data_IF_616698748063
#
_entry.id   IF_616698748063
#
_cell.length_a   1.000
_cell.length_b   1.000
_cell.length_c   1.000
_cell.angle_alpha   90.00
_cell.angle_beta   90.00
_cell.angle_gamma   90.00
#
_symmetry.space_group_name_H-M   'P 1'
#
loop_
_entity.id
_entity.type
_entity.pdbx_description
1 polymer ?
#
# COMPACT_ATOMS: atom_id res chain seq x y z
N UNK A 1 -65.75 1.89 85.65
CA UNK A 1 -66.33 1.48 84.62
C UNK A 1 -64.99 3.35 83.50
N UNK A 2 -65.11 3.99 84.26
CA UNK A 2 -63.83 4.59 83.75
C UNK A 2 -62.55 4.81 83.54
N UNK A 3 -61.97 3.85 84.00
CA UNK A 3 -60.40 2.98 83.76
C UNK A 3 -60.45 2.09 82.46
N UNK A 4 -61.46 1.55 81.74
CA UNK A 4 -61.79 0.98 80.34
C UNK A 4 -61.81 2.25 79.65
N UNK A 5 -61.99 3.36 79.31
CA UNK A 5 -62.25 4.18 78.50
C UNK A 5 -61.12 5.10 78.53
N UNK A 6 -60.36 4.85 79.49
CA UNK A 6 -59.19 6.01 79.33
C UNK A 6 -58.27 4.84 78.76
N UNK A 7 -58.36 3.43 79.30
CA UNK A 7 -56.84 2.71 78.53
C UNK A 7 -57.10 2.49 76.56
N UNK A 8 -58.75 2.58 76.34
CA UNK A 8 -58.78 2.45 75.03
C UNK A 8 -58.28 3.81 74.61
N UNK A 9 -58.71 4.56 74.81
CA UNK A 9 -58.50 6.18 74.06
C UNK A 9 -57.15 5.84 74.28
N UNK A 10 -55.74 5.86 75.32
CA UNK A 10 -54.46 5.82 75.17
C UNK A 10 -54.16 4.96 74.03
N UNK A 11 -54.70 3.84 73.78
CA UNK A 11 -54.16 2.84 72.71
C UNK A 11 -54.66 3.10 71.59
N UNK A 12 -55.83 3.85 71.18
CA UNK A 12 -55.87 4.74 69.85
C UNK A 12 -55.42 5.95 69.49
N UNK A 13 -54.63 7.08 70.68
CA UNK A 13 -54.08 7.56 69.91
C UNK A 13 -52.62 7.46 69.78
N UNK A 14 -52.27 6.42 70.25
CA UNK A 14 -50.85 5.60 70.43
C UNK A 14 -50.74 5.08 69.10
N UNK A 15 -51.68 4.59 68.20
CA UNK A 15 -51.97 3.97 66.99
C UNK A 15 -52.27 4.65 66.20
N UNK A 16 -52.90 5.91 65.84
CA UNK A 16 -52.80 6.95 64.83
C UNK A 16 -51.44 7.65 65.67
N UNK A 17 -50.59 7.92 66.11
CA UNK A 17 -48.96 8.27 65.94
C UNK A 17 -48.31 7.17 65.57
N UNK A 18 -48.29 6.06 65.77
CA UNK A 18 -47.69 5.53 64.64
C UNK A 18 -48.12 5.49 63.26
N UNK A 19 -49.20 5.19 62.83
CA UNK A 19 -49.53 5.86 61.84
C UNK A 19 -48.89 6.99 60.96
N UNK A 20 -49.01 8.15 62.03
CA UNK A 20 -48.73 9.53 60.93
C UNK A 20 -46.91 9.03 61.18
N UNK A 21 -46.16 8.24 62.03
CA UNK A 21 -44.84 8.52 61.99
C UNK A 21 -44.46 8.06 60.74
N UNK A 22 -45.18 6.59 60.33
CA UNK A 22 -44.77 5.75 59.06
C UNK A 22 -45.20 6.58 58.19
N UNK A 23 -46.36 7.08 57.76
CA UNK A 23 -46.13 7.46 56.38
C UNK A 23 -45.25 8.92 56.60
N UNK A 24 -44.52 9.44 57.32
CA UNK A 24 -43.54 10.33 57.09
C UNK A 24 -42.51 9.53 56.77
N UNK A 25 -42.01 8.92 57.40
CA UNK A 25 -40.70 7.70 57.18
C UNK A 25 -40.96 7.47 55.62
N UNK A 26 -42.29 6.92 54.75
CA UNK A 26 -42.30 6.06 54.12
C UNK A 26 -42.18 7.90 52.93
N UNK A 27 -42.93 8.50 52.94
CA UNK A 27 -42.86 9.86 52.12
C UNK A 27 -41.19 10.32 51.75
N UNK A 28 -40.54 10.09 53.21
CA UNK A 28 -38.87 10.47 52.95
C UNK A 28 -38.01 9.10 52.55
N UNK A 29 -38.19 7.82 52.30
CA UNK A 29 -38.13 6.76 51.35
C UNK A 29 -38.16 7.21 49.99
N UNK A 30 -39.62 7.39 49.99
CA UNK A 30 -39.91 7.18 48.54
C UNK A 30 -39.22 8.74 47.59
N UNK A 31 -39.25 9.65 48.20
CA UNK A 31 -38.68 11.04 47.60
C UNK A 31 -36.68 10.73 47.81
N UNK A 32 -36.30 9.81 48.48
CA UNK A 32 -34.75 9.36 48.36
C UNK A 32 -34.42 8.67 47.07
N UNK A 33 -35.45 7.77 46.83
CA UNK A 33 -35.74 6.64 46.14
C UNK A 33 -35.76 7.41 44.87
N UNK A 34 -36.45 8.88 44.41
CA UNK A 34 -36.82 9.49 42.88
C UNK A 34 -35.20 10.48 42.79
N UNK A 35 -34.46 10.84 43.97
CA UNK A 35 -33.51 11.35 44.33
C UNK A 35 -32.40 11.03 43.71
N UNK A 36 -32.24 9.73 44.19
CA UNK A 36 -31.03 8.28 43.64
C UNK A 36 -31.02 8.11 42.24
N UNK A 37 -32.80 8.03 42.01
CA UNK A 37 -32.82 7.38 40.07
C UNK A 37 -32.47 8.73 39.64
N UNK A 38 -33.18 9.96 39.56
CA UNK A 38 -32.55 11.27 39.17
C UNK A 38 -30.92 10.94 38.91
N UNK A 39 -30.15 11.04 39.57
CA UNK A 39 -28.76 11.22 39.85
C UNK A 39 -28.30 10.15 39.22
N UNK A 40 -28.55 8.76 39.14
CA UNK A 40 -28.33 7.73 38.29
C UNK A 40 -28.95 8.07 36.97
N UNK A 41 -29.55 8.51 36.92
CA UNK A 41 -30.16 9.17 35.59
C UNK A 41 -29.37 9.99 34.61
N UNK A 42 -28.45 11.19 35.36
CA UNK A 42 -27.92 12.18 35.04
C UNK A 42 -26.69 11.62 34.59
N UNK A 43 -25.85 10.87 35.71
CA UNK A 43 -24.33 10.25 35.61
C UNK A 43 -24.91 9.54 33.94
N UNK A 44 -25.67 8.46 34.03
CA UNK A 44 -25.79 7.37 32.64
C UNK A 44 -25.62 8.71 31.72
N UNK A 45 -26.45 9.58 31.07
CA UNK A 45 -26.30 10.47 30.10
C UNK A 45 -24.89 11.41 30.18
N UNK A 46 -24.83 11.83 30.98
CA UNK A 46 -23.35 12.06 31.09
C UNK A 46 -22.22 10.74 30.60
N UNK A 47 -22.25 9.66 31.27
CA UNK A 47 -21.76 8.66 30.75
C UNK A 47 -21.64 8.23 29.53
N UNK A 48 -22.65 8.47 28.45
CA UNK A 48 -23.07 8.37 27.19
C UNK A 48 -22.70 9.04 26.36
N UNK A 49 -22.49 10.73 26.82
CA UNK A 49 -21.79 11.62 26.34
C UNK A 49 -20.97 11.49 25.94
N UNK A 50 -20.34 11.30 27.15
CA UNK A 50 -18.37 11.01 27.24
C UNK A 50 -18.24 10.28 26.20
N UNK A 51 -18.67 8.99 26.27
CA UNK A 51 -18.85 7.59 25.42
C UNK A 51 -18.36 8.34 23.88
N UNK A 52 -19.43 9.04 23.31
CA UNK A 52 -19.99 9.71 21.85
C UNK A 52 -18.98 10.72 21.78
N UNK A 53 -18.32 11.66 22.62
CA UNK A 53 -17.03 12.69 22.21
C UNK A 53 -15.88 11.79 22.02
N UNK A 54 -15.58 10.38 22.16
CA UNK A 54 -14.18 9.72 22.10
C UNK A 54 -14.75 9.43 20.63
N UNK A 55 -15.88 9.33 20.29
CA UNK A 55 -16.27 8.88 18.15
C UNK A 55 -16.07 9.60 17.52
N UNK A 56 -15.44 11.14 17.95
CA UNK A 56 -15.24 12.29 17.09
C UNK A 56 -13.80 12.39 16.87
N UNK A 57 -14.00 12.11 15.19
CA UNK A 57 -11.99 11.45 14.59
C UNK A 57 -12.45 12.54 13.36
N UNK A 58 -11.27 12.73 12.89
CA UNK A 58 -11.51 13.35 11.50
C UNK A 58 -9.96 11.88 10.77
N UNK A 59 -10.25 11.68 9.37
CA UNK A 59 -9.51 10.99 8.83
C UNK A 59 -8.79 11.97 7.88
N UNK A 60 -7.74 11.69 7.68
CA UNK A 60 -6.99 12.71 6.37
C UNK A 60 -5.89 11.89 6.13
N UNK A 61 -4.97 12.21 4.90
CA UNK A 61 -4.15 11.58 4.22
C UNK A 61 -3.10 12.75 3.80
N UNK A 62 -1.54 12.20 4.08
CA UNK A 62 -0.77 13.08 4.14
C UNK A 62 -0.31 12.35 2.62
N UNK A 63 0.34 13.05 1.95
CA UNK A 63 1.45 12.56 0.45
C UNK A 63 2.63 13.17 0.57
N UNK A 64 3.42 12.09 0.51
CA UNK A 64 4.82 12.60 -0.12
C UNK A 64 5.33 11.76 -1.18
N UNK A 65 5.89 12.90 -2.22
CA UNK A 65 6.42 12.27 -3.49
C UNK A 65 7.86 12.90 -4.06
N UNK A 66 8.89 11.94 -4.09
CA UNK A 66 10.61 12.28 -4.36
C UNK A 66 10.62 11.67 -5.74
N UNK A 67 11.18 12.82 -6.43
CA UNK A 67 11.61 12.18 -7.72
C UNK A 67 13.31 11.97 -7.70
N UNK A 68 13.59 10.68 -8.00
CA UNK A 68 15.06 10.09 -7.71
C UNK A 68 15.56 9.51 -8.83
N UNK A 69 16.74 9.72 -9.29
CA UNK A 69 17.00 9.19 -10.37
C UNK A 69 17.32 7.91 -10.04
N UNK A 70 17.16 7.13 -11.43
CA UNK A 70 17.50 5.71 -11.22
C UNK A 70 18.91 4.89 -10.91
N UNK A 71 19.00 4.20 -9.97
CA UNK A 71 20.12 3.60 -9.91
C UNK A 71 20.73 2.33 -10.46
N UNK A 72 20.04 1.85 -11.37
CA UNK A 72 20.11 0.30 -12.27
C UNK A 72 19.50 0.86 -13.31
N UNK A 73 20.20 0.30 -14.75
CA UNK A 73 20.27 0.37 -16.00
C UNK A 73 19.45 -1.29 -16.78
N UNK A 74 18.52 -1.38 -17.44
CA UNK A 74 18.43 -2.54 -17.47
C UNK A 74 18.17 -2.80 -18.75
N UNK A 75 18.69 -3.50 -19.53
CA UNK A 75 18.71 -3.38 -21.08
C UNK A 75 18.79 -5.09 -21.16
N UNK A 76 17.50 -5.31 -21.98
CA UNK A 76 17.18 -6.38 -22.42
C UNK A 76 16.92 -6.52 -24.03
N UNK A 77 18.19 -7.31 -24.43
CA UNK A 77 17.94 -8.09 -26.07
C UNK A 77 16.62 -9.54 -26.16
N UNK A 78 16.13 -9.50 -27.25
CA UNK A 78 15.50 -10.07 -27.69
C UNK A 78 15.72 -10.81 -29.04
N UNK A 79 15.62 -12.16 -29.03
CA UNK A 79 15.67 -12.24 -30.59
C UNK A 79 15.29 -13.55 -31.06
N UNK A 80 14.92 -14.71 -31.76
CA UNK A 80 14.33 -15.62 -32.45
C UNK A 80 14.98 -15.98 -33.73
N UNK A 81 15.17 -17.16 -33.94
CA UNK A 81 15.54 -17.88 -35.19
C UNK A 81 14.80 -18.74 -35.38
N UNK A 82 14.73 -19.45 -36.07
CA UNK A 82 13.65 -20.59 -36.88
C UNK A 82 14.66 -21.64 -38.06
N UNK A 83 14.32 -22.61 -38.12
CA UNK A 83 14.66 -23.57 -38.97
C UNK A 83 13.97 -24.76 -39.14
N UNK A 84 14.35 -25.71 -40.45
CA UNK A 84 13.95 -26.88 -40.22
C UNK A 84 14.73 -28.25 -39.58
N UNK A 85 15.62 -27.33 -39.51
CA UNK A 85 17.19 -28.69 -38.45
C UNK A 85 17.18 -28.11 -37.34
N UNK A 86 16.57 -29.05 -35.92
CA UNK A 86 17.35 -28.65 -34.84
C UNK A 86 18.58 -28.21 -34.74
N UNK A 87 19.79 -29.56 -34.84
CA UNK A 87 21.00 -28.94 -35.17
C UNK A 87 21.77 -27.48 -36.07
N UNK A 88 21.41 -27.44 -37.06
CA UNK A 88 21.80 -25.99 -37.20
C UNK A 88 21.02 -25.05 -36.88
N UNK A 89 19.40 -24.72 -36.09
CA UNK A 89 19.21 -24.03 -35.04
C UNK A 89 19.71 -23.68 -34.23
N UNK A 90 19.96 -24.33 -33.68
CA UNK A 90 21.18 -24.65 -32.38
C UNK A 90 22.73 -24.19 -32.20
N UNK A 91 22.91 -24.35 -33.66
CA UNK A 91 23.95 -23.90 -33.90
C UNK A 91 24.30 -22.30 -34.56
N UNK A 92 22.95 -22.04 -35.06
CA UNK A 92 22.66 -20.23 -35.39
C UNK A 92 23.01 -19.98 -34.16
N UNK A 93 21.99 -20.26 -32.99
CA UNK A 93 21.26 -19.45 -31.92
C UNK A 93 23.05 -19.45 -31.28
N UNK A 94 23.68 -19.94 -30.91
CA UNK A 94 25.07 -20.00 -30.04
C UNK A 94 25.99 -19.26 -31.28
N UNK A 95 26.01 -19.26 -32.13
CA UNK A 95 26.74 -17.83 -32.92
C UNK A 95 26.17 -17.13 -32.78
N UNK A 96 25.13 -16.60 -32.87
CA UNK A 96 24.41 -15.06 -32.52
C UNK A 96 24.52 -14.92 -31.41
N UNK A 97 24.32 -15.52 -30.01
CA UNK A 97 24.84 -15.13 -28.58
C UNK A 97 26.06 -15.17 -29.00
N UNK A 98 26.83 -15.31 -29.41
CA UNK A 98 28.53 -15.29 -29.71
C UNK A 98 28.85 -13.83 -29.98
N UNK A 99 28.21 -13.26 -31.10
CA UNK A 99 28.26 -12.16 -31.44
C UNK A 99 27.04 -11.14 -30.87
N UNK A 100 26.49 -11.26 -30.17
CA UNK A 100 25.53 -10.10 -29.19
C UNK A 100 26.66 -10.06 -28.17
N UNK A 101 27.07 -10.54 -27.57
CA UNK A 101 27.91 -11.10 -26.47
C UNK A 101 29.04 -10.21 -26.62
N UNK A 102 29.73 -10.24 -27.76
CA UNK A 102 30.93 -9.63 -28.26
C UNK A 102 30.33 -8.24 -28.00
N UNK A 103 29.56 -7.91 -28.69
CA UNK A 103 29.20 -6.40 -29.17
C UNK A 103 28.90 -5.89 -28.35
N UNK A 104 28.62 -6.41 -26.69
CA UNK A 104 27.63 -5.97 -25.31
C UNK A 104 29.06 -5.82 -24.56
N UNK A 105 30.22 -6.17 -24.95
CA UNK A 105 31.57 -6.47 -24.31
C UNK A 105 32.11 -4.78 -24.94
N UNK A 106 32.26 -4.74 -26.23
CA UNK A 106 32.71 -3.82 -26.65
C UNK A 106 32.32 -2.55 -26.85
N UNK A 107 31.12 -2.73 -26.56
CA UNK A 107 30.11 -1.41 -26.14
C UNK A 107 30.59 -0.84 -24.33
N UNK A 108 31.23 -1.87 -24.01
CA UNK A 108 31.99 -1.58 -22.46
C UNK A 108 31.49 -2.39 -21.38
N UNK A 109 30.35 -3.06 -21.61
CA UNK A 109 30.03 -4.10 -20.44
C UNK A 109 30.96 -5.00 -19.38
N UNK A 110 31.01 -5.42 -18.66
CA UNK A 110 31.39 -6.38 -18.11
C UNK A 110 30.42 -7.85 -18.42
N UNK A 111 31.55 -8.72 -17.96
CA UNK A 111 30.60 -10.51 -17.90
C UNK A 111 29.60 -10.22 -17.14
N UNK A 112 30.30 -9.54 -15.72
CA UNK A 112 29.18 -9.29 -14.39
C UNK A 112 27.42 -9.28 -14.84
N UNK A 113 27.42 -8.06 -15.63
CA UNK A 113 26.91 -6.92 -15.89
C UNK A 113 25.72 -7.88 -17.06
N UNK A 114 26.19 -8.55 -17.72
CA UNK A 114 25.47 -9.44 -18.69
C UNK A 114 24.76 -11.21 -17.91
N UNK A 115 23.55 -11.17 -17.59
CA UNK A 115 22.82 -12.36 -17.67
C UNK A 115 21.98 -12.67 -18.50
N UNK A 116 22.48 -14.17 -19.12
CA UNK A 116 22.77 -15.51 -20.32
C UNK A 116 21.56 -15.87 -19.57
N UNK A 117 20.16 -16.07 -20.90
CA UNK A 117 19.89 -17.42 -19.54
C UNK A 117 19.69 -18.20 -21.10
N UNK A 118 19.38 -19.55 -20.66
CA UNK A 118 19.04 -20.58 -21.71
C UNK A 118 18.32 -20.65 -22.80
N UNK A 119 18.61 -20.56 -24.30
CA UNK A 119 17.60 -20.69 -24.63
C UNK A 119 16.83 -21.28 -25.07
N UNK A 120 15.30 -20.89 -25.38
CA UNK A 120 14.22 -21.91 -25.26
C UNK A 120 13.54 -22.19 -26.99
N UNK A 121 13.35 -23.73 -27.12
CA UNK A 121 12.88 -24.02 -28.14
C UNK A 121 11.75 -24.87 -28.42
N UNK A 122 11.10 -24.32 -29.29
CA UNK A 122 10.10 -25.08 -29.30
C UNK A 122 9.66 -25.97 -31.26
N UNK A 123 8.87 -27.03 -30.98
CA UNK A 123 8.39 -27.85 -32.33
C UNK A 123 7.36 -27.37 -32.72
N UNK A 124 7.28 -26.84 -33.83
CA UNK A 124 5.17 -25.78 -34.17
C UNK A 124 5.13 -26.97 -34.84
N UNK A 125 5.18 -27.98 -35.16
CA UNK A 125 4.07 -29.25 -35.10
C UNK A 125 3.86 -29.79 -34.06
N UNK A 126 4.26 -30.09 -32.98
CA UNK A 126 3.77 -30.70 -31.65
C UNK A 126 2.84 -29.76 -30.50
N UNK A 127 2.87 -28.44 -31.39
CA UNK A 127 1.98 -27.54 -30.90
C UNK A 127 0.94 -27.33 -31.68
N UNK A 128 0.70 -27.99 -32.84
CA UNK A 128 -0.42 -27.49 -33.63
C UNK A 128 -1.17 -28.12 -33.97
N UNK A 129 -1.22 -28.61 -32.67
CA UNK A 129 -3.37 -29.46 -32.26
C UNK A 129 -4.40 -28.41 -32.51
N UNK A 130 -4.29 -27.12 -32.94
CA UNK A 130 -5.20 -25.74 -33.10
C UNK A 130 -4.56 -25.13 -34.28
N UNK A 131 -3.73 -25.40 -35.34
CA UNK A 131 -3.36 -24.89 -36.57
C UNK A 131 -3.22 -25.68 -37.72
N UNK A 132 -3.46 -25.29 -38.67
CA UNK A 132 -3.00 -26.26 -39.74
C UNK A 132 -1.38 -26.14 -39.95
N UNK A 133 -0.82 -27.38 -40.20
CA UNK A 133 0.29 -27.82 -40.63
C UNK A 133 0.73 -27.14 -41.63
N UNK A 134 -0.05 -26.76 -43.01
CA UNK A 134 0.45 -26.74 -44.40
C UNK A 134 0.62 -25.17 -44.45
N UNK A 135 0.55 -23.88 -43.38
CA UNK A 135 1.25 -23.03 -43.13
C UNK A 135 2.38 -22.45 -42.46
N UNK A 136 2.99 -23.70 -41.76
CA UNK A 136 4.09 -23.49 -40.73
C UNK A 136 5.41 -23.61 -42.41
N UNK A 137 5.69 -22.66 -42.71
CA UNK A 137 7.23 -22.32 -43.06
C UNK A 137 8.62 -23.31 -42.56
N UNK A 138 8.75 -23.02 -41.02
CA UNK A 138 9.44 -23.92 -40.39
C UNK A 138 9.04 -24.53 -39.53
N UNK A 139 9.51 -25.61 -39.34
CA UNK A 139 9.28 -26.92 -37.73
C UNK A 139 10.12 -26.29 -36.61
N UNK A 140 11.06 -25.99 -36.37
CA UNK A 140 11.31 -25.36 -35.40
C UNK A 140 11.73 -24.08 -34.91
N UNK A 141 11.71 -23.38 -34.22
CA UNK A 141 11.36 -22.40 -33.23
C UNK A 141 12.38 -21.71 -31.99
N UNK A 142 13.56 -21.34 -31.93
CA UNK A 142 14.21 -20.80 -30.96
C UNK A 142 14.16 -19.31 -30.60
N UNK A 143 13.90 -19.02 -29.03
CA UNK A 143 13.85 -17.83 -28.84
C UNK A 143 14.87 -17.88 -27.38
N UNK A 144 15.50 -16.68 -27.33
CA UNK A 144 16.30 -16.36 -26.47
C UNK A 144 16.46 -14.56 -25.84
N UNK A 145 16.44 -14.78 -24.52
CA UNK A 145 16.64 -13.31 -23.93
C UNK A 145 18.18 -12.94 -23.52
N UNK A 146 19.01 -12.28 -23.57
CA UNK A 146 20.01 -11.34 -23.13
C UNK A 146 19.57 -10.23 -21.94
N UNK A 147 20.04 -10.11 -20.49
CA UNK A 147 19.59 -9.49 -19.90
C UNK A 147 21.01 -8.91 -19.31
N UNK A 148 21.16 -7.54 -19.67
CA UNK A 148 21.80 -6.67 -19.26
C UNK A 148 21.68 -5.54 -17.96
N UNK A 149 22.12 -5.75 -16.73
CA UNK A 149 22.35 -4.95 -15.89
C UNK A 149 23.37 -4.11 -14.77
N UNK A 150 23.28 -3.07 -15.52
CA UNK A 150 24.20 -1.69 -15.21
C UNK A 150 23.74 -0.58 -14.64
N UNK A 151 25.03 0.00 -14.42
CA UNK A 151 24.79 1.69 -13.43
C UNK A 151 25.35 2.61 -14.30
N UNK A 152 26.20 2.25 -15.33
CA UNK A 152 26.93 3.27 -16.23
C UNK A 152 26.26 3.81 -17.34
N UNK A 153 26.13 4.97 -16.81
CA UNK A 153 24.61 5.85 -17.68
C UNK A 153 25.48 6.04 -19.12
N UNK A 154 26.22 6.37 -19.26
CA UNK A 154 27.31 6.57 -20.57
C UNK A 154 27.35 5.53 -21.50
N UNK A 155 26.66 4.09 -20.99
CA UNK A 155 26.76 2.67 -22.29
C UNK A 155 24.94 2.98 -22.78
N UNK A 156 24.05 3.71 -22.46
CA UNK A 156 23.02 3.61 -22.94
C UNK A 156 22.87 4.26 -24.47
N UNK A 157 23.90 5.33 -24.72
CA UNK A 157 24.12 5.60 -25.66
C UNK A 157 24.49 4.78 -26.95
N UNK A 158 25.64 3.84 -26.49
CA UNK A 158 26.42 2.87 -27.10
C UNK A 158 25.10 2.19 -27.58
N UNK A 159 24.04 1.06 -26.64
CA UNK A 159 23.28 0.20 -26.53
C UNK A 159 22.20 0.88 -27.68
N UNK A 160 21.62 2.44 -27.42
CA UNK A 160 20.80 2.77 -28.90
C UNK A 160 21.51 2.13 -30.01
N UNK A 161 22.47 2.01 -30.61
CA UNK A 161 23.02 1.75 -31.65
C UNK A 161 23.34 -0.01 -31.88
N UNK A 162 22.97 -0.64 -31.30
CA UNK A 162 23.30 -2.01 -31.06
C UNK A 162 22.27 -3.10 -32.02
N UNK A 163 21.12 -2.46 -32.02
CA UNK A 163 20.51 -3.12 -32.95
C UNK A 163 20.67 -2.79 -34.04
N UNK A 164 21.15 -1.72 -35.03
CA UNK A 164 21.49 -1.36 -36.09
C UNK A 164 22.63 -2.01 -36.41
N UNK A 165 23.88 -2.56 -35.65
CA UNK A 165 25.13 -3.16 -35.30
C UNK A 165 24.88 -4.84 -35.77
N UNK A 166 24.11 -5.02 -34.91
CA UNK A 166 23.33 -6.70 -35.00
C UNK A 166 22.72 -6.99 -36.60
N UNK A 167 21.91 -6.08 -36.93
CA UNK A 167 21.06 -5.87 -38.21
C UNK A 167 22.43 -5.92 -39.38
N UNK A 168 23.76 -5.62 -39.05
CA UNK A 168 24.57 -5.75 -40.02
C UNK A 168 24.97 -7.05 -39.78
N UNK A 169 24.46 -8.24 -39.03
CA UNK A 169 25.36 -9.12 -39.17
C UNK A 169 24.27 -9.98 -39.31
N UNK A 170 23.27 -9.60 -39.68
CA UNK A 170 21.85 -10.36 -40.12
C UNK A 170 21.43 -10.97 -38.87
N UNK A 171 21.39 -10.46 -38.10
CA UNK A 171 20.70 -10.80 -36.43
C UNK A 171 19.46 -9.70 -36.05
N UNK A 172 18.81 -9.97 -36.31
CA UNK A 172 17.71 -8.89 -36.20
C UNK A 172 17.44 -9.44 -34.50
N UNK A 173 17.03 -8.18 -33.56
CA UNK A 173 16.54 -8.43 -32.38
C UNK A 173 15.84 -7.22 -31.91
N UNK A 174 14.80 -7.44 -30.81
CA UNK A 174 13.87 -6.39 -30.37
C UNK A 174 14.82 -6.27 -28.79
N UNK A 175 15.36 -4.79 -29.14
CA UNK A 175 16.23 -4.32 -27.46
C UNK A 175 15.33 -3.59 -26.76
N UNK A 176 15.52 -3.23 -25.69
CA UNK A 176 14.78 -2.12 -25.03
C UNK A 176 15.17 -2.00 -23.85
N UNK A 177 15.88 -0.54 -23.33
CA UNK A 177 15.80 0.13 -21.49
C UNK A 177 14.48 0.04 -20.66
N UNK A 178 14.87 -0.59 -20.05
CA UNK A 178 14.28 0.07 -18.47
C UNK A 178 15.00 0.45 -17.67
N UNK A 179 14.55 1.21 -16.32
CA UNK A 179 15.57 1.68 -15.46
C UNK A 179 14.78 1.33 -13.89
N UNK A 180 15.27 1.22 -13.33
CA UNK A 180 14.86 0.68 -11.60
C UNK A 180 15.75 1.65 -10.43
N UNK A 181 14.49 2.13 -9.74
CA UNK A 181 15.58 2.27 -8.46
C UNK A 181 15.01 1.18 -7.19
N UNK A 182 16.51 1.08 -6.63
CA UNK A 182 16.71 -0.09 -5.96
C UNK A 182 17.29 1.06 -4.27
N UNK A 183 17.55 1.73 -4.55
CA UNK A 183 17.67 2.72 -3.14
C UNK A 183 16.37 2.96 -2.36
N UNK A 184 15.59 2.33 -2.24
CA UNK A 184 14.39 2.93 -1.65
C UNK A 184 14.03 2.66 -0.20
N UNK A 185 15.10 1.57 0.50
CA UNK A 185 15.32 1.37 1.62
C UNK A 185 15.50 2.63 2.52
N UNK A 186 16.78 3.31 1.74
CA UNK A 186 17.49 4.89 2.16
C UNK A 186 16.48 5.55 2.38
N UNK A 187 15.46 6.18 1.54
CA UNK A 187 14.77 7.14 1.36
C UNK A 187 13.26 6.89 2.36
N UNK A 188 12.73 5.84 2.52
CA UNK A 188 11.29 5.78 3.02
C UNK A 188 11.68 5.96 4.40
N UNK A 189 12.48 6.05 5.64
CA UNK A 189 12.15 6.66 6.52
C UNK A 189 11.69 8.68 6.68
N UNK A 190 12.18 8.76 5.76
CA UNK A 190 12.11 10.62 5.32
C UNK A 190 10.78 10.56 5.06
N UNK A 191 10.92 9.57 3.94
CA UNK A 191 9.08 10.24 3.09
C UNK A 191 8.24 9.53 3.55
N UNK A 192 7.86 8.57 4.90
CA UNK A 192 7.22 8.28 6.09
C UNK A 192 7.01 9.35 6.53
N UNK A 193 8.36 10.13 7.33
CA UNK A 193 8.02 11.23 8.37
C UNK A 193 7.39 12.74 7.89
N UNK A 194 7.73 13.09 6.55
CA UNK A 194 7.27 13.56 5.76
C UNK A 194 5.64 14.04 5.51
N UNK A 195 5.44 12.43 4.81
CA UNK A 195 3.57 12.05 4.88
C UNK A 195 2.68 11.71 6.04
N UNK A 196 3.34 12.03 7.06
CA UNK A 196 3.00 11.73 8.31
C UNK A 196 2.60 13.22 8.77
N UNK A 197 3.50 13.85 8.18
CA UNK A 197 3.79 16.06 9.09
C UNK A 197 2.35 16.47 7.74
N UNK A 198 2.42 15.99 6.65
CA UNK A 198 1.34 16.54 5.46
C UNK A 198 -0.03 16.10 6.10
N UNK A 199 -0.59 14.93 6.52
CA UNK A 199 -1.78 14.39 7.28
C UNK A 199 -1.86 14.89 8.61
N UNK A 200 -0.80 15.45 9.04
CA UNK A 200 -0.92 16.33 10.60
C UNK A 200 -1.61 18.09 9.92
N UNK A 201 -0.98 18.28 9.30
CA UNK A 201 -1.14 19.93 8.30
C UNK A 201 -2.60 19.46 7.94
N UNK A 202 -3.15 18.94 7.42
CA UNK A 202 -4.53 18.85 6.94
C UNK A 202 -5.17 18.20 7.80
N UNK A 203 -4.79 17.92 9.17
CA UNK A 203 -6.28 17.80 9.97
C UNK A 203 -6.40 18.30 10.74
N UNK A 204 -4.89 19.76 11.02
CA UNK A 204 -4.86 21.06 11.66
C UNK A 204 -5.87 21.91 11.09
N UNK A 205 -5.72 22.03 10.18
CA UNK A 205 -6.26 22.80 8.61
C UNK A 205 -7.64 22.68 9.16
N UNK A 206 -7.97 21.16 8.86
CA UNK A 206 -9.69 20.76 9.13
C UNK A 206 -10.47 21.51 10.45
N UNK A 207 -9.89 20.68 11.08
CA UNK A 207 -9.92 20.96 12.23
C UNK A 207 -10.44 22.65 12.90
N UNK A 208 -9.58 23.50 11.97
CA UNK A 208 -9.89 24.59 12.26
C UNK A 208 -10.91 25.59 11.44
N UNK A 209 -11.28 24.70 10.38
CA UNK A 209 -12.44 24.92 9.57
C UNK A 209 -13.95 24.65 10.30
N UNK A 210 -13.74 23.54 11.11
CA UNK A 210 -14.78 22.76 11.77
C UNK A 210 -15.06 23.46 13.37
N UNK A 211 -13.79 24.40 13.16
CA UNK A 211 -13.95 25.19 14.90
C UNK A 211 -13.94 24.42 15.87
N UNK A 212 -12.81 22.88 15.65
CA UNK A 212 -12.26 21.85 16.56
C UNK A 212 -11.22 22.29 16.51
N UNK A 213 -10.68 21.52 17.82
CA UNK A 213 -9.16 21.18 17.93
C UNK A 213 -8.73 20.11 17.55
N UNK A 214 -7.34 19.59 17.04
CA UNK A 214 -6.75 18.29 16.69
C UNK A 214 -6.88 17.51 18.18
N UNK A 215 -6.88 16.64 18.15
CA UNK A 215 -6.48 15.48 19.78
C UNK A 215 -5.09 14.89 19.50
N UNK A 216 -5.54 13.74 20.65
CA UNK A 216 -3.80 12.29 19.80
C UNK A 216 -5.01 11.71 18.67
N UNK A 217 -3.75 11.19 17.92
CA UNK A 217 -3.69 9.96 17.01
C UNK A 217 -4.47 9.04 17.69
N UNK A 218 -5.34 8.93 16.55
CA UNK A 218 -6.45 7.39 16.93
C UNK A 218 -5.11 5.88 16.50
N UNK A 219 -5.10 6.36 15.10
CA UNK A 219 -4.48 5.23 14.38
C UNK A 219 -4.15 6.15 13.29
N UNK A 220 -2.57 4.61 12.59
CA UNK A 220 -1.90 5.32 11.92
C UNK A 220 -1.90 4.29 10.73
N UNK A 221 -2.04 4.37 9.49
CA UNK A 221 -1.81 3.28 8.76
C UNK A 221 -0.93 3.48 7.58
N UNK A 222 0.06 3.32 6.59
CA UNK A 222 1.47 3.46 5.87
C UNK A 222 0.19 2.89 4.66
N UNK A 223 0.34 3.30 3.68
CA UNK A 223 0.08 2.88 2.11
C UNK A 223 1.23 2.29 1.68
N UNK A 224 1.23 1.80 0.36
CA UNK A 224 2.23 0.91 0.01
C UNK A 224 3.18 2.39 -0.97
N UNK A 225 4.64 2.00 -1.39
CA UNK A 225 4.92 2.71 -1.89
C UNK A 225 5.04 2.64 -3.34
N UNK A 226 4.64 3.36 -3.95
CA UNK A 226 4.88 3.31 -5.66
C UNK A 226 6.57 3.62 -6.12
N UNK A 227 7.00 3.32 -7.14
CA UNK A 227 8.04 3.81 -7.99
C UNK A 227 8.00 3.45 -8.98
N UNK A 228 7.60 4.76 -9.91
CA UNK A 228 7.05 4.82 -11.00
C UNK A 228 8.00 5.75 -12.36
N UNK A 229 8.06 5.99 -13.21
CA UNK A 229 8.70 6.28 -14.52
C UNK A 229 7.95 8.27 -13.93
N UNK A 230 8.75 9.06 -14.42
CA UNK A 230 8.53 10.21 -14.08
C UNK A 230 7.76 11.01 -14.87
N UNK A 231 7.93 10.31 -16.23
CA UNK A 231 7.18 10.61 -17.60
C UNK A 231 7.98 9.50 -18.49
N UNK A 232 7.14 9.31 -20.16
CA UNK A 232 7.61 8.17 -21.08
C UNK A 232 9.13 8.88 -21.57
N UNK A 233 9.30 10.15 -21.74
CA UNK A 233 10.31 10.95 -21.98
C UNK A 233 11.67 10.92 -21.09
N UNK A 234 11.36 10.62 -19.67
CA UNK A 234 12.20 10.66 -18.57
C UNK A 234 11.82 9.51 -17.83
N UNK A 235 12.32 7.99 -17.99
CA UNK A 235 12.13 7.16 -17.15
C UNK A 235 13.59 7.10 -16.75
N UNK A 236 14.67 7.22 -16.75
CA UNK A 236 15.69 7.84 -15.74
C UNK A 236 15.75 8.30 -14.86
N UNK A 237 14.23 9.09 -14.59
CA UNK A 237 13.59 9.38 -13.60
C UNK A 237 12.64 9.11 -12.76
N UNK A 238 12.76 8.47 -11.38
CA UNK A 238 11.88 7.77 -10.84
C UNK A 238 10.78 8.77 -9.89
N UNK A 239 9.72 8.71 -9.88
CA UNK A 239 8.83 9.07 -9.22
C UNK A 239 8.33 8.20 -8.14
N UNK A 240 8.91 8.53 -6.74
CA UNK A 240 8.41 7.94 -5.34
C UNK A 240 7.84 8.32 -4.74
N UNK A 241 6.71 7.79 -4.51
CA UNK A 241 5.50 8.16 -4.07
C UNK A 241 4.82 7.25 -2.69
N UNK A 242 4.36 7.88 -1.42
CA UNK A 242 3.44 7.64 -0.08
C UNK A 242 2.48 8.20 0.13
N UNK A 243 1.36 7.10 0.70
CA UNK A 243 0.13 8.16 1.04
C UNK A 243 -0.34 7.58 2.37
N UNK A 244 0.15 8.31 3.37
CA UNK A 244 -0.09 7.93 4.70
C UNK A 244 -1.46 8.38 5.13
N UNK A 245 -1.97 7.34 5.68
CA UNK A 245 -3.95 7.77 6.64
C UNK A 245 -3.26 7.55 8.18
N UNK A 246 -4.13 8.54 8.19
CA UNK A 246 -4.22 8.94 9.43
C UNK A 246 -5.66 9.85 10.25
N UNK A 247 -5.51 8.67 11.12
CA UNK A 247 -7.06 9.45 12.41
C UNK A 247 -6.91 10.16 13.50
N UNK A 248 -7.33 11.04 13.92
CA UNK A 248 -7.00 11.76 14.79
C UNK A 248 -8.35 12.25 15.15
N UNK A 249 -8.71 11.84 17.03
CA UNK A 249 -9.72 12.35 17.38
C UNK A 249 -9.96 13.94 17.26
N UNK A 250 -11.25 14.15 17.44
CA UNK A 250 -11.48 15.85 17.59
C UNK A 250 -11.79 16.20 18.96
N UNK A 251 -11.58 17.69 19.69
CA UNK A 251 -11.78 18.13 20.87
C UNK A 251 -12.56 19.58 20.54
#
# INVERSE_FOLDING_TARGET
MLIHIYATLKYKIMEENKKCCASGKSIILGVSIILAAAVLGILMVQMVRTLKSFDDTVSVRGLCEKEVPADRIVYRVNYSSQSNSLAELRTTMKNNDAIIIRKLKEAGLDDSEIVYTPATFSDRYADSYYYSTDRIAYRYNAHQNISVYTTKANIVEKLSNLEADLLNEDIIVSAYTSYEYNGLNEIKPAMIAESLEKARESAEEFAKNSHSKIGKMKTASQGYFSVEDLDENNPQIKKVRVVTTVEYYLK
#
